data_IF_665679042986
#
_entry.id   IF_665679042986
#
_cell.length_a   1.000
_cell.length_b   1.000
_cell.length_c   1.000
_cell.angle_alpha   90.00
_cell.angle_beta   90.00
_cell.angle_gamma   90.00
#
_symmetry.space_group_name_H-M   'P 1'
#
loop_
_entity.id
_entity.type
_entity.pdbx_description
1 polymer ?
#
# COMPACT_ATOMS: atom_id res chain seq x y z
N UNK A 1 -28.39 -49.77 -11.07
CA UNK A 1 -26.79 -48.90 -9.79
C UNK A 1 -27.00 -47.58 -9.85
N UNK A 2 -27.76 -47.06 -9.11
CA UNK A 2 -27.51 -45.59 -8.58
C UNK A 2 -26.52 -44.94 -8.65
N UNK A 3 -25.77 -44.39 -9.83
CA UNK A 3 -24.52 -43.25 -9.41
C UNK A 3 -25.06 -41.78 -9.26
N UNK A 4 -25.15 -41.57 -8.43
CA UNK A 4 -25.09 -39.82 -8.05
C UNK A 4 -24.09 -39.02 -7.80
N UNK A 5 -23.88 -38.39 -9.28
CA UNK A 5 -22.54 -37.60 -8.96
C UNK A 5 -22.81 -36.06 -8.72
N UNK A 6 -22.40 -35.72 -7.64
CA UNK A 6 -22.44 -34.95 -6.72
C UNK A 6 -21.30 -33.38 -7.99
N UNK A 7 -21.76 -33.02 -8.38
CA UNK A 7 -20.63 -32.14 -8.90
C UNK A 7 -20.46 -31.13 -8.54
N UNK A 8 -19.40 -31.05 -7.58
CA UNK A 8 -19.01 -29.54 -6.82
C UNK A 8 -18.66 -28.58 -7.56
N UNK A 9 -19.28 -27.83 -7.92
CA UNK A 9 -19.23 -26.70 -8.25
C UNK A 9 -18.32 -25.80 -7.59
N UNK A 10 -16.96 -25.40 -7.90
CA UNK A 10 -16.26 -24.64 -7.42
C UNK A 10 -15.99 -23.14 -8.52
N UNK A 11 -17.31 -22.62 -7.76
CA UNK A 11 -17.38 -21.20 -8.65
C UNK A 11 -16.18 -20.45 -8.20
N UNK A 12 -14.88 -20.53 -8.34
CA UNK A 12 -14.24 -19.49 -8.32
C UNK A 12 -14.37 -18.06 -8.49
N UNK A 13 -14.58 -17.46 -8.27
CA UNK A 13 -15.20 -16.15 -8.58
C UNK A 13 -13.76 -15.38 -8.67
N UNK A 14 -13.32 -15.32 -10.53
CA UNK A 14 -11.63 -14.55 -11.07
C UNK A 14 -12.09 -13.03 -10.32
N UNK A 15 -12.13 -12.59 -9.15
CA UNK A 15 -12.12 -11.35 -8.95
C UNK A 15 -11.14 -10.50 -9.65
N UNK A 16 -11.26 -10.03 -10.84
CA UNK A 16 -10.89 -9.04 -12.11
C UNK A 16 -9.94 -8.32 -10.85
N UNK A 17 -8.62 -8.50 -10.65
CA UNK A 17 -8.24 -7.40 -10.20
C UNK A 17 -7.77 -5.81 -10.84
N UNK A 18 -8.18 -4.79 -11.26
CA UNK A 18 -7.61 -4.36 -12.17
C UNK A 18 -6.77 -3.22 -10.93
N UNK A 19 -5.71 -3.17 -11.71
CA UNK A 19 -4.63 -2.43 -11.08
C UNK A 19 -4.34 -0.83 -11.27
N UNK A 20 -4.70 0.07 -10.40
CA UNK A 20 -4.96 1.88 -11.20
C UNK A 20 -3.78 2.62 -10.67
N UNK A 21 -3.39 3.47 -11.27
CA UNK A 21 -2.71 4.49 -10.97
C UNK A 21 -3.52 5.73 -10.49
N UNK A 22 -3.90 6.14 -9.26
CA UNK A 22 -4.09 7.26 -8.39
C UNK A 22 -3.87 8.69 -9.18
N UNK A 23 -4.20 9.62 -9.42
CA UNK A 23 -4.12 10.95 -8.95
C UNK A 23 -4.02 11.42 -7.47
N UNK A 24 -3.26 12.61 -7.67
CA UNK A 24 -3.02 12.76 -5.69
C UNK A 24 -4.05 13.48 -5.41
N UNK A 25 -4.72 13.95 -5.83
CA UNK A 25 -6.19 14.60 -4.58
C UNK A 25 -6.86 13.30 -4.60
N UNK A 26 -7.76 12.66 -5.60
CA UNK A 26 -8.50 11.60 -4.90
C UNK A 26 -7.46 10.71 -4.05
N UNK A 27 -6.20 10.04 -4.09
CA UNK A 27 -5.38 9.42 -3.36
C UNK A 27 -5.12 10.04 -1.97
N UNK A 28 -5.21 11.67 -1.66
CA UNK A 28 -5.16 12.51 -0.78
C UNK A 28 -6.46 12.38 0.34
N UNK A 29 -7.64 12.32 -0.63
CA UNK A 29 -8.68 11.66 0.15
C UNK A 29 -9.57 11.26 0.80
N UNK A 30 -8.59 9.60 -0.26
CA UNK A 30 -8.54 8.34 0.44
C UNK A 30 -7.84 8.00 1.82
N UNK A 31 -7.11 8.80 1.92
CA UNK A 31 -5.57 8.96 3.04
C UNK A 31 -6.81 9.38 4.72
N UNK A 32 -7.24 10.68 3.70
CA UNK A 32 -7.87 11.62 4.91
C UNK A 32 -8.75 10.99 5.76
N UNK A 33 -10.20 10.50 4.51
CA UNK A 33 -11.00 9.58 4.80
C UNK A 33 -10.81 8.23 5.57
N UNK A 34 -9.68 7.58 5.72
CA UNK A 34 -8.72 6.22 5.91
C UNK A 34 -8.19 6.96 7.70
N UNK A 35 -8.07 8.44 7.89
CA UNK A 35 -7.68 8.51 9.12
C UNK A 35 -6.33 8.75 9.17
N UNK A 36 -5.38 9.30 8.03
CA UNK A 36 -4.30 9.16 8.43
C UNK A 36 -3.61 10.20 8.29
N UNK A 37 -4.42 11.25 8.39
CA UNK A 37 -3.78 12.80 8.91
C UNK A 37 -3.38 12.85 10.45
N UNK A 38 -2.22 13.19 10.49
CA UNK A 38 -2.08 13.27 12.06
C UNK A 38 -1.59 11.04 12.70
N UNK A 39 -2.21 10.58 11.97
CA UNK A 39 -1.85 9.09 12.70
C UNK A 39 -0.18 8.48 12.61
N UNK A 40 0.15 8.42 14.02
CA UNK A 40 0.84 8.09 14.39
C UNK A 40 2.44 9.52 14.16
N UNK A 41 1.88 10.33 14.39
CA UNK A 41 2.30 11.61 14.20
C UNK A 41 2.79 12.01 12.81
N UNK A 42 2.24 11.20 11.52
CA UNK A 42 2.86 11.51 10.45
C UNK A 42 1.24 12.43 9.73
N UNK A 43 1.69 13.24 8.21
CA UNK A 43 0.97 14.01 7.70
C UNK A 43 0.69 13.45 6.28
N UNK A 44 -0.26 14.12 5.62
CA UNK A 44 -0.77 13.88 4.70
C UNK A 44 -0.15 13.33 3.48
N UNK A 45 0.87 15.16 3.47
CA UNK A 45 1.95 15.22 2.94
C UNK A 45 3.12 13.96 2.57
N UNK A 46 3.54 13.91 3.84
CA UNK A 46 4.60 12.47 4.06
C UNK A 46 4.26 11.08 2.96
N UNK A 47 2.73 10.88 3.58
CA UNK A 47 2.01 9.47 2.93
C UNK A 47 2.12 9.84 1.22
N UNK A 48 1.88 11.36 0.93
CA UNK A 48 1.81 11.18 -0.99
C UNK A 48 3.36 10.97 -1.25
N UNK A 49 4.23 12.03 -0.99
CA UNK A 49 6.03 12.08 -1.21
C UNK A 49 6.39 10.51 -0.54
N UNK A 50 6.01 9.52 0.60
CA UNK A 50 6.15 7.90 0.21
C UNK A 50 5.74 7.58 -0.64
N UNK A 51 4.41 7.69 -1.19
CA UNK A 51 3.69 6.50 -2.21
C UNK A 51 4.63 7.27 -3.94
N UNK A 52 4.47 8.48 -4.19
CA UNK A 52 5.06 8.91 -5.19
C UNK A 52 6.34 8.56 -5.43
N UNK A 53 7.52 8.42 -4.35
CA UNK A 53 8.79 7.90 -4.38
C UNK A 53 8.98 6.38 -4.73
N UNK A 54 7.59 5.54 -3.74
CA UNK A 54 8.11 4.03 -4.25
C UNK A 54 6.99 3.81 -5.23
N UNK A 55 5.68 3.71 -5.95
CA UNK A 55 5.10 3.36 -6.76
C UNK A 55 4.53 4.19 -8.20
N UNK A 56 4.71 5.58 -7.62
CA UNK A 56 4.03 6.58 -8.46
C UNK A 56 2.74 6.42 -8.47
N UNK A 57 2.26 6.13 -7.73
CA UNK A 57 0.86 5.66 -7.11
C UNK A 57 -0.04 4.53 -8.05
N UNK A 58 0.96 3.78 -8.48
CA UNK A 58 0.26 2.22 -9.25
C UNK A 58 0.35 1.50 -8.24
N UNK A 59 -0.87 1.20 -7.93
CA UNK A 59 -1.37 -0.09 -7.34
C UNK A 59 -0.62 -1.32 -7.55
N UNK A 60 -0.71 -2.07 -9.11
CA UNK A 60 -0.11 -2.70 -9.43
C UNK A 60 1.65 -3.28 -8.72
N UNK A 61 2.43 -1.92 -8.35
CA UNK A 61 3.54 -1.73 -8.42
C UNK A 61 4.36 -3.32 -7.70
N UNK A 62 5.30 -3.08 -8.22
CA UNK A 62 6.21 -4.35 -7.53
C UNK A 62 8.21 -4.27 -7.83
N UNK A 63 8.24 -4.23 -6.38
CA UNK A 63 9.59 -4.43 -7.15
C UNK A 63 10.49 -5.45 -6.23
N UNK A 64 11.12 -6.38 -7.40
CA UNK A 64 12.05 -7.27 -6.76
C UNK A 64 13.11 -7.13 -6.53
N UNK A 65 13.54 -7.30 -4.85
CA UNK A 65 14.42 -6.93 -3.97
C UNK A 65 15.50 -8.02 -4.25
N UNK A 66 16.72 -8.11 -3.52
CA UNK A 66 17.74 -9.26 -3.45
C UNK A 66 17.42 -9.86 -2.42
N UNK A 67 16.39 -9.79 -1.06
CA UNK A 67 15.58 -10.76 0.05
C UNK A 67 14.36 -11.32 -0.47
N UNK A 68 13.90 -10.38 -1.30
CA UNK A 68 12.08 -10.34 -0.81
C UNK A 68 11.71 -9.45 -2.13
N UNK A 69 10.29 -9.67 -2.70
CA UNK A 69 9.86 -8.80 -3.69
C UNK A 69 8.61 -7.86 -2.31
N UNK A 70 8.80 -6.25 -2.80
CA UNK A 70 8.36 -5.49 -2.59
C UNK A 70 6.74 -5.42 -3.38
N UNK A 71 5.57 -5.27 -2.90
CA UNK A 71 4.51 -5.02 -3.40
C UNK A 71 3.04 -3.65 -3.33
N UNK A 72 2.91 -3.44 -4.29
CA UNK A 72 1.42 -2.74 -4.08
C UNK A 72 1.60 -1.07 -3.74
N UNK A 73 1.06 -0.21 -3.87
CA UNK A 73 1.22 1.39 -3.64
C UNK A 73 2.10 2.01 -2.99
N UNK A 74 2.14 0.98 -1.38
CA UNK A 74 3.11 1.14 -0.73
C UNK A 74 4.39 0.53 -0.87
N UNK A 75 4.82 -0.51 -1.62
CA UNK A 75 5.98 -1.61 -1.44
C UNK A 75 6.04 -1.66 -0.34
N UNK A 76 5.20 -2.67 0.09
CA UNK A 76 5.08 -3.63 1.36
C UNK A 76 6.20 -5.01 1.18
N UNK A 77 7.16 -4.89 1.78
CA UNK A 77 7.90 -6.46 1.41
C UNK A 77 6.95 -7.39 1.86
N UNK A 78 7.49 -8.60 1.19
CA UNK A 78 6.89 -9.92 1.63
C UNK A 78 7.85 -10.61 2.58
N UNK A 79 9.03 -9.76 2.62
CA UNK A 79 9.89 -10.20 4.14
C UNK A 79 9.19 -10.49 5.37
N UNK A 80 8.38 -9.32 5.09
CA UNK A 80 7.71 -8.75 6.60
C UNK A 80 6.17 -8.70 6.98
N UNK A 81 5.87 -8.23 5.86
CA UNK A 81 4.29 -7.31 5.81
C UNK A 81 3.27 -8.98 5.19
N UNK A 82 3.61 -9.09 4.51
CA UNK A 82 2.62 -10.38 3.96
C UNK A 82 3.04 -11.24 2.93
N UNK A 83 2.61 -12.21 2.98
CA UNK A 83 2.97 -13.78 2.28
C UNK A 83 2.70 -13.90 0.70
N UNK A 84 3.88 -14.38 -0.08
CA UNK A 84 4.15 -14.07 -1.39
C UNK A 84 4.41 -15.94 -1.36
N UNK A 85 3.85 -16.86 -1.05
CA UNK A 85 4.46 -18.02 -0.64
C UNK A 85 5.92 -18.72 -1.32
N UNK A 86 6.56 -17.21 -1.55
CA UNK A 86 8.53 -17.87 -2.20
C UNK A 86 9.12 -17.21 -1.49
N UNK A 87 9.01 -16.01 -0.61
CA UNK A 87 9.88 -15.97 0.06
C UNK A 87 10.17 -16.45 1.46
N UNK A 88 11.20 -16.84 1.68
CA UNK A 88 11.75 -18.14 3.48
C UNK A 88 11.75 -16.98 3.94
N UNK A 89 11.27 -17.77 5.29
CA UNK A 89 10.87 -17.45 6.71
C UNK A 89 10.62 -15.72 6.55
N UNK A 90 9.02 -15.67 5.79
CA UNK A 90 8.59 -14.32 5.82
C UNK A 90 7.67 -14.87 7.17
N UNK A 91 7.11 -12.84 7.69
CA UNK A 91 6.74 -12.67 8.85
C UNK A 91 5.28 -12.77 8.74
N UNK A 92 4.42 -12.23 7.66
CA UNK A 92 3.38 -11.68 7.07
C UNK A 92 2.56 -10.83 8.30
N UNK A 93 3.03 -10.09 8.72
CA UNK A 93 2.35 -9.02 10.31
C UNK A 93 1.32 -8.96 9.80
N UNK A 94 0.56 -8.45 8.54
CA UNK A 94 -0.32 -8.09 8.31
C UNK A 94 -1.50 -9.29 7.96
N UNK A 95 -0.86 -10.32 8.04
CA UNK A 95 -1.66 -11.78 7.71
C UNK A 95 -2.41 -11.49 6.62
N UNK A 96 -1.74 -11.24 5.64
CA UNK A 96 -2.46 -11.23 4.04
C UNK A 96 -1.51 -11.85 2.94
N UNK A 97 -2.21 -12.32 1.57
CA UNK A 97 -1.85 -12.45 0.55
C UNK A 97 -1.25 -11.34 -0.02
N UNK A 98 0.22 -11.04 -0.50
CA UNK A 98 0.97 -9.97 -1.18
C UNK A 98 -0.05 -9.84 -2.87
N UNK A 99 -0.96 -10.60 -3.37
CA UNK A 99 -1.32 -10.43 -4.32
C UNK A 99 -2.41 -9.52 -3.77
N UNK A 100 -3.01 -9.36 -2.60
CA UNK A 100 -4.37 -8.75 -2.22
C UNK A 100 -3.88 -7.21 -1.92
N UNK A 101 -2.56 -6.91 -1.96
CA UNK A 101 -1.98 -5.69 -2.56
C UNK A 101 -1.75 -4.97 -3.58
N UNK A 102 -2.35 -5.87 -4.72
CA UNK A 102 -2.02 -5.45 -5.83
C UNK A 102 -2.96 -5.34 -6.93
N UNK A 103 -4.49 -5.52 -6.23
CA UNK A 103 -5.45 -4.72 -6.81
C UNK A 103 -5.92 -3.44 -6.99
N UNK A 104 -7.22 -2.58 -7.05
CA UNK A 104 -7.54 -1.55 -6.55
C UNK A 104 -8.10 -1.35 -5.76
N UNK A 105 -8.56 -1.70 -4.53
CA UNK A 105 -9.21 -2.20 -3.15
C UNK A 105 -7.64 -1.61 -2.53
N UNK A 106 -7.23 -0.31 -2.53
CA UNK A 106 -6.06 -0.20 -1.05
C UNK A 106 -6.51 0.04 0.19
N UNK A 107 -7.87 -0.83 0.72
CA UNK A 107 -8.23 -0.20 2.33
C UNK A 107 -7.22 -1.35 2.84
N UNK A 108 -6.83 -3.02 2.27
CA UNK A 108 -5.75 -3.75 3.24
C UNK A 108 -4.81 -3.46 2.97
N UNK A 109 -4.31 -2.63 1.83
CA UNK A 109 -2.91 -1.72 1.99
C UNK A 109 -2.15 -0.81 2.65
N UNK A 110 -3.56 0.14 2.82
CA UNK A 110 -3.63 1.38 3.96
C UNK A 110 -3.23 0.72 5.33
N UNK A 111 -4.35 -0.22 5.74
CA UNK A 111 -4.14 -0.81 7.43
C UNK A 111 -2.98 -1.65 7.37
N UNK A 112 -2.70 -2.30 6.41
CA UNK A 112 -0.87 -2.71 6.56
C UNK A 112 0.07 -1.58 6.46
N UNK A 113 0.25 -0.79 5.66
CA UNK A 113 0.65 0.39 6.05
C UNK A 113 0.71 1.04 7.33
N UNK A 114 -0.37 1.44 7.99
CA UNK A 114 -0.37 1.89 9.41
C UNK A 114 0.38 1.04 10.62
N UNK A 115 0.35 -0.42 10.27
CA UNK A 115 0.69 -1.24 10.72
C UNK A 115 2.11 -1.16 11.36
N UNK A 116 2.94 -0.70 9.96
CA UNK A 116 4.08 -0.55 9.98
C UNK A 116 4.89 0.49 10.19
N UNK A 117 3.70 1.92 9.78
CA UNK A 117 4.26 2.97 10.59
C UNK A 117 4.06 3.38 12.15
N UNK A 118 3.34 2.47 13.08
CA UNK A 118 3.05 1.82 14.32
C UNK A 118 4.25 1.24 14.65
N UNK A 119 4.63 0.13 14.19
CA UNK A 119 6.02 -0.77 14.17
C UNK A 119 7.27 0.25 14.45
N UNK A 120 7.47 0.45 13.31
CA UNK A 120 8.70 0.92 13.27
C UNK A 120 9.06 2.52 13.46
N UNK A 121 8.09 3.26 14.06
CA UNK A 121 7.85 4.56 14.46
C UNK A 121 8.13 5.50 13.33
N UNK A 122 7.30 5.88 12.61
CA UNK A 122 7.14 6.68 11.13
C UNK A 122 7.55 6.03 10.31
N UNK A 123 8.14 5.89 8.99
CA UNK A 123 8.64 6.03 7.62
C UNK A 123 9.56 5.14 7.55
N UNK A 124 10.05 5.03 9.10
CA UNK A 124 11.91 3.96 8.72
C UNK A 124 11.78 2.96 8.01
N UNK A 125 10.72 1.91 8.00
CA UNK A 125 10.71 0.75 7.29
C UNK A 125 11.17 1.05 5.61
N UNK A 126 10.84 2.09 5.18
CA UNK A 126 10.97 2.36 3.52
C UNK A 126 12.71 2.81 3.16
N UNK A 127 13.37 2.40 2.76
CA UNK A 127 14.88 2.57 2.43
C UNK A 127 14.63 3.62 1.15
N UNK A 128 13.76 3.90 0.52
CA UNK A 128 13.71 5.16 -0.43
C UNK A 128 13.24 6.31 0.33
N UNK A 129 11.97 6.42 1.17
CA UNK A 129 11.92 7.28 2.05
C UNK A 129 13.40 7.89 3.18
N UNK A 130 13.92 7.05 3.65
CA UNK A 130 14.81 7.17 4.25
C UNK A 130 15.99 8.00 3.60
N UNK A 131 15.93 7.82 2.23
CA UNK A 131 16.80 8.08 1.20
C UNK A 131 16.68 9.67 0.95
N UNK A 132 15.28 9.80 0.71
CA UNK A 132 14.56 10.87 0.13
C UNK A 132 14.08 12.24 0.89
N UNK A 133 13.43 11.66 2.08
CA UNK A 133 13.00 12.27 2.97
C UNK A 133 13.79 13.79 3.25
N UNK A 134 14.99 14.13 2.29
CA UNK A 134 15.38 15.55 2.23
C UNK A 134 15.11 16.08 1.38
N UNK A 135 14.24 16.49 0.72
CA UNK A 135 13.84 17.33 -0.78
C UNK A 135 12.38 17.77 -0.49
N UNK A 136 11.85 18.38 0.76
CA UNK A 136 10.70 19.00 1.04
C UNK A 136 9.95 19.68 -0.09
N UNK A 137 11.64 20.05 -0.89
CA UNK A 137 10.84 21.70 -1.66
C UNK A 137 10.98 20.69 -2.82
N UNK A 138 10.86 19.82 -3.54
CA UNK A 138 10.17 19.72 -4.46
C UNK A 138 8.61 19.46 -4.48
N UNK A 139 8.16 19.60 -3.23
CA UNK A 139 6.67 19.23 -2.91
C UNK A 139 6.10 20.64 -3.19
N UNK A 140 6.43 21.72 -3.11
CA UNK A 140 5.45 23.24 -3.42
C UNK A 140 4.33 22.70 -4.92
N UNK A 141 4.97 22.16 -5.45
CA UNK A 141 4.40 21.83 -6.74
C UNK A 141 2.71 20.98 -6.59
N UNK A 142 2.87 20.42 -4.84
CA UNK A 142 1.58 19.27 -4.33
C UNK A 142 0.77 20.10 -3.42
N UNK A 143 1.19 21.06 -3.48
CA UNK A 143 0.52 21.90 -2.05
C UNK A 143 -1.25 22.61 -2.83
N UNK A 144 -1.14 22.08 -4.05
CA UNK A 144 -2.74 22.26 -4.75
C UNK A 144 -3.86 21.40 -3.96
N UNK A 145 -3.28 20.34 -3.56
CA UNK A 145 -4.48 19.48 -3.02
C UNK A 145 -4.23 19.35 -1.56
N UNK A 146 -3.85 20.34 -0.70
CA UNK A 146 -3.55 20.35 0.90
C UNK A 146 -4.01 21.87 1.43
N UNK A 147 -4.45 23.02 0.17
CA UNK A 147 -4.72 24.31 0.49
C UNK A 147 -6.17 24.53 0.92
N UNK A 148 -7.16 23.37 0.37
CA UNK A 148 -8.35 23.63 0.51
C UNK A 148 -9.31 22.79 2.23
N UNK A 149 -8.06 23.01 3.07
CA UNK A 149 -8.60 22.64 4.50
C UNK A 149 -7.84 23.88 4.95
N UNK A 150 -6.90 25.09 4.63
CA UNK A 150 -6.31 26.05 5.71
C UNK A 150 -7.41 27.56 5.67
N UNK A 151 -8.89 27.58 4.79
CA UNK A 151 -9.78 28.44 5.01
C UNK A 151 -10.91 27.89 5.46
N UNK A 152 -11.04 28.20 6.93
CA UNK A 152 -12.21 27.79 7.80
C UNK A 152 -12.14 28.33 9.17
#
# INVERSE_FOLDING_TARGET
MKTSYLVLLFLVAVVRSNAIVFDICSFSAILKKNGLEGFSGTTIAEWICLVFHSSGFDTSALNVGPRATNHGIFLLSAKWWCDDFKTPHARNYCNLSCEALRDDNITDDIQCAKRVVEKSKGFAAWYLWKKTAMNLYSLERYICCLDSSIKG
#
